data_IF_123272859088
#
_entry.id   IF_123272859088
#
_cell.length_a   1.000
_cell.length_b   1.000
_cell.length_c   1.000
_cell.angle_alpha   90.00
_cell.angle_beta   90.00
_cell.angle_gamma   90.00
#
_symmetry.space_group_name_H-M   'P 1'
#
loop_
_entity.id
_entity.type
_entity.pdbx_description
1 polymer ?
#
# COMPACT_ATOMS: atom_id res chain seq x y z
N UNK A 1 39.68 -11.17 -15.99
CA UNK A 1 38.75 -10.79 -15.79
C UNK A 1 37.65 -11.99 -15.73
N UNK A 2 36.86 -11.21 -14.48
CA UNK A 2 35.51 -12.04 -14.19
C UNK A 2 34.71 -11.35 -14.16
N UNK A 3 33.37 -11.63 -14.32
CA UNK A 3 32.16 -10.99 -14.65
C UNK A 3 30.77 -11.76 -14.17
N UNK A 4 30.43 -11.77 -12.75
CA UNK A 4 29.59 -12.14 -12.17
C UNK A 4 28.21 -11.65 -12.39
N UNK A 5 26.94 -12.08 -12.56
CA UNK A 5 25.64 -11.34 -12.50
C UNK A 5 23.99 -12.21 -12.18
N UNK A 6 23.86 -11.59 -10.96
CA UNK A 6 23.33 -12.05 -10.05
C UNK A 6 21.57 -11.60 -9.99
N UNK A 7 20.13 -12.18 -10.26
CA UNK A 7 19.02 -11.56 -9.99
C UNK A 7 18.55 -12.40 -8.86
N UNK A 8 17.03 -11.45 -8.39
CA UNK A 8 16.46 -12.32 -7.56
C UNK A 8 14.82 -11.54 -7.99
N UNK A 9 13.67 -12.46 -8.22
CA UNK A 9 12.41 -11.83 -8.29
C UNK A 9 11.90 -12.57 -7.11
N UNK A 10 11.01 -11.67 -6.87
CA UNK A 10 10.01 -12.44 -5.24
C UNK A 10 8.56 -11.42 -5.39
N UNK A 11 7.97 -12.15 -5.18
CA UNK A 11 6.76 -11.46 -4.63
C UNK A 11 6.06 -11.69 -3.32
N UNK A 12 5.94 -10.58 -2.41
CA UNK A 12 5.55 -10.30 -1.57
C UNK A 12 3.86 -10.27 -1.10
N UNK A 13 2.95 -11.42 0.11
CA UNK A 13 1.64 -10.93 -0.39
C UNK A 13 1.88 -11.05 1.68
N UNK A 14 0.49 -10.18 2.15
CA UNK A 14 0.12 -9.75 3.24
C UNK A 14 -0.07 -11.00 3.63
N UNK A 15 0.89 -11.66 5.11
CA UNK A 15 0.40 -12.99 5.62
C UNK A 15 -0.82 -13.07 6.18
N UNK A 16 -1.48 -12.27 6.52
CA UNK A 16 -3.22 -12.05 7.23
C UNK A 16 -3.72 -10.70 6.69
N UNK A 17 -4.57 -10.68 6.27
CA UNK A 17 -5.38 -9.06 6.37
C UNK A 17 -6.69 -9.73 7.71
N UNK A 18 -6.89 -8.62 8.07
CA UNK A 18 -8.13 -8.71 8.85
C UNK A 18 -9.06 -8.98 8.29
N UNK A 19 -9.98 -10.30 8.95
CA UNK A 19 -11.71 -10.43 7.93
C UNK A 19 -12.23 -8.65 8.39
N UNK A 20 -12.55 -7.89 7.43
CA UNK A 20 -13.65 -6.82 7.46
C UNK A 20 -15.21 -7.64 7.57
N UNK A 21 -15.80 -6.86 8.74
CA UNK A 21 -17.04 -7.06 8.99
C UNK A 21 -17.70 -6.60 7.95
N UNK A 22 -19.17 -7.26 8.05
CA UNK A 22 -20.05 -7.30 7.04
C UNK A 22 -20.81 -5.89 7.28
N UNK A 23 -20.93 -4.63 6.75
CA UNK A 23 -21.89 -3.80 6.96
C UNK A 23 -22.96 -3.81 7.69
N UNK A 24 -23.85 -4.63 7.50
CA UNK A 24 -25.35 -4.94 7.84
C UNK A 24 -24.92 -5.44 9.44
N UNK A 25 -23.48 -6.67 9.92
CA UNK A 25 -23.50 -6.88 11.58
C UNK A 25 -23.12 -5.37 11.72
N UNK A 26 -22.34 -4.98 10.92
CA UNK A 26 -21.58 -3.57 11.68
C UNK A 26 -22.42 -2.58 12.49
N UNK A 27 -23.45 -2.10 11.33
CA UNK A 27 -24.48 -1.09 11.75
C UNK A 27 -25.58 -1.48 12.87
N UNK A 28 -25.34 -2.97 13.05
CA UNK A 28 -26.16 -3.64 14.21
C UNK A 28 -25.68 -3.60 15.91
N UNK A 29 -24.74 -3.60 15.38
CA UNK A 29 -23.64 -3.88 16.37
C UNK A 29 -23.57 -2.70 17.27
N UNK A 30 -23.43 -1.54 16.36
CA UNK A 30 -23.37 -0.35 17.04
C UNK A 30 -24.40 0.44 17.22
N UNK A 31 -25.39 0.45 16.43
CA UNK A 31 -26.64 0.60 16.84
C UNK A 31 -27.01 0.14 18.57
N UNK A 32 -26.47 -1.12 18.68
CA UNK A 32 -27.18 -1.49 19.96
C UNK A 32 -25.92 -1.33 21.12
N UNK A 33 -24.73 -0.91 20.54
CA UNK A 33 -23.70 -0.22 21.47
C UNK A 33 -24.38 0.99 21.84
N UNK A 34 -24.98 1.76 21.62
CA UNK A 34 -25.56 3.34 21.39
C UNK A 34 -26.95 2.93 22.21
N UNK A 35 -27.94 1.83 22.00
CA UNK A 35 -28.44 1.45 23.03
C UNK A 35 -27.80 1.43 24.45
N UNK A 36 -26.81 0.22 24.55
CA UNK A 36 -26.49 0.02 25.97
C UNK A 36 -25.60 0.62 26.26
N UNK A 37 -25.55 1.78 26.35
CA UNK A 37 -25.09 2.94 26.68
C UNK A 37 -25.87 4.25 26.73
N UNK A 38 -27.25 3.92 27.07
CA UNK A 38 -28.42 4.91 27.26
C UNK A 38 -28.90 5.46 26.46
N UNK A 39 -28.48 5.27 24.60
CA UNK A 39 -28.77 6.24 23.43
C UNK A 39 -30.06 5.07 22.96
N UNK A 40 -30.01 5.50 21.86
CA UNK A 40 -31.79 5.81 21.30
C UNK A 40 -31.36 5.08 19.44
N UNK A 41 -29.71 4.72 19.27
CA UNK A 41 -29.11 4.01 18.33
C UNK A 41 -28.32 5.61 17.46
N UNK A 42 -27.33 5.18 16.96
CA UNK A 42 -26.47 6.09 16.13
C UNK A 42 -27.16 6.40 14.66
N UNK A 43 -27.82 5.51 14.10
CA UNK A 43 -28.02 5.24 12.93
C UNK A 43 -29.48 5.12 12.89
N UNK A 44 -30.09 5.51 11.82
CA UNK A 44 -31.78 5.73 11.73
C UNK A 44 -32.34 4.32 10.59
N UNK A 45 -33.46 3.76 11.58
CA UNK A 45 -34.11 2.89 10.98
C UNK A 45 -34.02 2.53 9.44
N UNK A 46 -34.11 3.60 8.48
CA UNK A 46 -34.11 3.76 7.11
C UNK A 46 -32.77 3.44 6.59
N UNK A 47 -31.85 4.04 7.42
CA UNK A 47 -30.35 3.63 6.81
C UNK A 47 -29.91 2.21 6.98
N UNK A 48 -30.33 1.73 8.30
CA UNK A 48 -30.28 0.15 8.70
C UNK A 48 -30.83 -0.75 7.69
N UNK A 49 -32.54 -0.45 7.78
CA UNK A 49 -32.88 -1.17 6.34
C UNK A 49 -32.58 -1.27 5.14
N UNK A 50 -31.67 -0.04 4.52
CA UNK A 50 -31.41 -0.07 3.46
C UNK A 50 -29.84 -0.62 3.13
N UNK A 51 -29.33 -0.89 4.36
CA UNK A 51 -28.31 -1.70 4.02
C UNK A 51 -28.53 -3.15 4.38
N UNK A 52 -29.17 -3.26 5.03
CA UNK A 52 -29.82 -5.00 5.48
C UNK A 52 -30.42 -5.14 3.82
N UNK A 53 -31.09 -4.73 2.88
CA UNK A 53 -31.46 -5.15 1.60
C UNK A 53 -30.29 -5.10 0.34
N UNK A 54 -29.50 -3.94 0.94
CA UNK A 54 -27.97 -4.17 0.07
C UNK A 54 -27.72 -5.14 -0.05
N UNK A 55 -27.21 -6.01 1.05
CA UNK A 55 -26.77 -7.22 2.05
C UNK A 55 -27.41 -8.55 1.76
N UNK A 56 -28.41 -8.09 1.45
CA UNK A 56 -29.39 -9.39 0.67
C UNK A 56 -29.53 -9.71 -0.66
N UNK A 57 -29.60 -8.33 -1.36
CA UNK A 57 -29.70 -8.40 -2.89
C UNK A 57 -29.17 -7.47 -3.58
N UNK A 58 -27.94 -7.12 -3.50
CA UNK A 58 -27.02 -6.25 -3.84
C UNK A 58 -27.41 -6.12 -5.45
N UNK A 59 -27.69 -6.93 -6.21
CA UNK A 59 -27.92 -6.55 -7.47
C UNK A 59 -29.33 -5.70 -7.27
N UNK A 60 -29.88 -6.21 -6.92
CA UNK A 60 -31.59 -4.98 -6.97
C UNK A 60 -31.93 -4.19 -6.03
N UNK A 61 -30.98 -3.73 -5.37
CA UNK A 61 -30.69 -2.96 -4.31
C UNK A 61 -29.69 -1.51 -4.47
N UNK A 62 -29.62 -0.35 -4.54
CA UNK A 62 -28.53 0.84 -4.51
C UNK A 62 -27.57 0.66 -3.55
N UNK A 63 -26.55 0.50 -3.69
CA UNK A 63 -25.32 0.88 -2.88
C UNK A 63 -25.75 2.50 -2.07
N UNK A 64 -25.86 3.36 -2.46
CA UNK A 64 -26.11 4.27 -2.21
C UNK A 64 -27.43 4.98 -1.85
N UNK A 65 -27.87 6.11 -1.05
CA UNK A 65 -28.67 6.32 -0.47
C UNK A 65 -29.25 7.79 -1.15
N UNK A 66 -30.52 7.90 -2.59
CA UNK A 66 -30.93 8.86 -3.13
C UNK A 66 -31.76 9.55 -2.16
N UNK A 67 -31.63 10.93 -1.88
CA UNK A 67 -32.56 11.45 -0.92
C UNK A 67 -33.56 11.78 -1.80
N UNK A 68 -35.25 12.51 -1.23
CA UNK A 68 -35.72 12.79 -2.15
C UNK A 68 -35.71 13.48 -3.20
N UNK A 69 -34.55 14.53 -3.10
CA UNK A 69 -34.55 15.65 -4.59
C UNK A 69 -33.57 15.41 -5.27
N UNK A 70 -33.27 13.42 -5.30
CA UNK A 70 -32.58 12.95 -6.09
C UNK A 70 -31.02 12.78 -6.39
N UNK A 71 -30.47 13.50 -5.10
CA UNK A 71 -28.69 14.04 -4.77
C UNK A 71 -28.71 12.51 -3.97
N UNK A 72 -27.41 12.48 -4.31
CA UNK A 72 -26.26 11.79 -3.20
C UNK A 72 -26.31 12.30 -1.95
N UNK A 73 -26.35 11.77 -0.61
CA UNK A 73 -26.31 12.53 0.57
C UNK A 73 -24.93 12.23 1.08
N UNK A 74 -24.11 13.51 1.47
CA UNK A 74 -22.66 13.01 2.03
C UNK A 74 -22.68 12.12 3.10
N UNK A 75 -21.46 11.31 3.44
CA UNK A 75 -20.83 10.85 5.19
C UNK A 75 -22.26 11.23 6.39
N UNK A 76 -22.08 12.97 6.30
CA UNK A 76 -22.60 13.52 7.44
C UNK A 76 -24.04 13.13 7.75
N UNK A 77 -25.15 12.56 6.46
CA UNK A 77 -26.40 12.06 6.30
C UNK A 77 -26.32 10.59 6.00
N UNK A 78 -25.05 9.50 6.59
CA UNK A 78 -25.23 8.45 6.15
C UNK A 78 -26.05 7.87 5.06
N UNK A 79 -25.53 8.48 3.91
CA UNK A 79 -26.76 8.14 2.56
C UNK A 79 -25.88 6.80 1.99
N UNK A 80 -25.00 5.84 2.14
CA UNK A 80 -24.42 4.81 1.62
C UNK A 80 -24.90 3.72 2.60
N UNK A 81 -25.24 2.71 1.39
CA UNK A 81 -25.65 1.25 1.82
C UNK A 81 -24.82 0.24 1.29
N UNK A 82 -23.61 0.30 1.05
CA UNK A 82 -22.83 -0.75 0.35
C UNK A 82 -22.15 -1.67 1.11
N UNK A 83 -21.23 -2.57 0.81
CA UNK A 83 -20.85 -3.90 1.93
C UNK A 83 -19.18 -3.95 1.41
N UNK A 84 -18.64 -3.14 1.65
CA UNK A 84 -17.14 -3.01 1.20
C UNK A 84 -16.22 -3.30 2.25
N UNK A 85 -15.02 -4.23 2.05
CA UNK A 85 -14.37 -4.60 2.89
C UNK A 85 -13.07 -3.51 2.59
N UNK A 86 -12.81 -3.06 3.12
CA UNK A 86 -12.17 -1.87 2.91
C UNK A 86 -10.31 -2.37 3.62
N UNK A 87 -10.02 -3.76 3.63
CA UNK A 87 -8.76 -4.37 3.78
C UNK A 87 -8.34 -5.28 2.34
N UNK A 88 -9.48 -5.22 1.71
CA UNK A 88 -9.34 -6.10 0.07
C UNK A 88 -8.96 -4.72 -0.95
N UNK A 89 -9.89 -3.24 -0.90
CA UNK A 89 -9.31 -2.63 -0.83
C UNK A 89 -8.46 -1.81 -1.30
N UNK A 90 -7.85 -1.51 0.02
CA UNK A 90 -6.45 -0.80 0.21
C UNK A 90 -5.22 -1.26 -0.01
N UNK A 91 -5.34 -3.47 -0.01
CA UNK A 91 -4.16 -3.74 0.42
C UNK A 91 -4.31 -4.70 -1.47
N UNK A 92 -2.74 -4.95 -1.60
CA UNK A 92 -2.88 -5.51 -3.22
C UNK A 92 -2.65 -7.04 -2.38
N UNK A 93 -3.11 -8.03 -3.17
CA UNK A 93 -3.14 -9.29 -2.86
C UNK A 93 -1.40 -9.67 -2.93
N UNK A 94 -0.68 -9.01 -3.79
CA UNK A 94 0.93 -9.57 -3.82
C UNK A 94 1.34 -7.87 -4.35
N UNK A 95 2.73 -7.86 -4.07
CA UNK A 95 3.46 -7.11 -4.54
C UNK A 95 5.15 -7.42 -4.98
N UNK A 96 5.60 -6.98 -6.14
CA UNK A 96 6.61 -7.47 -6.59
C UNK A 96 7.94 -7.11 -6.25
N UNK A 97 9.00 -7.40 -6.12
CA UNK A 97 10.58 -7.06 -6.15
C UNK A 97 11.11 -7.81 -6.81
N UNK A 98 12.01 -6.74 -8.07
CA UNK A 98 13.44 -7.88 -8.70
C UNK A 98 14.54 -6.64 -7.73
N UNK A 99 15.53 -7.24 -8.37
CA UNK A 99 16.99 -7.13 -7.67
C UNK A 99 18.23 -7.81 -8.57
N UNK A 100 19.26 -6.94 -8.92
CA UNK A 100 19.66 -7.18 -9.82
C UNK A 100 21.45 -6.82 -9.19
N UNK A 101 22.31 -7.48 -9.58
CA UNK A 101 23.89 -7.31 -9.26
C UNK A 101 24.91 -8.05 -10.46
N UNK A 102 25.51 -6.83 -10.44
CA UNK A 102 26.50 -7.08 -11.74
C UNK A 102 27.62 -6.62 -11.03
N UNK A 103 29.03 -7.33 -11.32
CA UNK A 103 30.28 -6.51 -10.64
C UNK A 103 31.02 -7.30 -11.97
N UNK A 104 31.84 -6.50 -11.98
CA UNK A 104 33.68 -7.02 -12.97
C UNK A 104 34.32 -6.66 -12.60
N UNK A 105 35.70 -7.56 -12.52
CA UNK A 105 37.22 -7.58 -11.71
C UNK A 105 37.82 -7.99 -12.74
N UNK A 106 38.84 -7.41 -12.31
CA UNK A 106 40.50 -7.83 -12.93
C UNK A 106 41.29 -7.63 -12.86
N UNK A 107 42.99 -7.50 -13.60
CA UNK A 107 44.39 -6.94 -12.64
C UNK A 107 45.27 -7.54 -13.81
N UNK A 108 46.62 -7.47 -13.11
CA UNK A 108 47.33 -7.31 -13.25
C UNK A 108 48.40 -7.75 -12.07
N UNK A 109 49.58 -7.87 -12.34
CA UNK A 109 50.64 -8.14 -10.98
C UNK A 109 50.55 -6.66 -10.12
N UNK A 110 50.64 -5.66 -11.19
CA UNK A 110 49.93 -4.42 -10.14
C UNK A 110 49.24 -3.22 -10.70
N UNK A 111 48.09 -4.27 -11.11
CA UNK A 111 46.83 -3.13 -11.15
C UNK A 111 46.02 -3.92 -10.80
N UNK A 112 45.06 -3.52 -10.26
CA UNK A 112 43.72 -4.94 -9.74
C UNK A 112 42.52 -3.67 -9.57
N UNK A 113 41.43 -3.97 -10.64
CA UNK A 113 40.12 -3.33 -10.55
C UNK A 113 39.15 -4.03 -9.83
N UNK A 114 37.81 -3.34 -9.43
CA UNK A 114 36.93 -3.77 -9.31
C UNK A 114 35.29 -2.86 -9.44
N UNK A 115 34.39 -3.05 -10.38
CA UNK A 115 33.09 -1.95 -10.09
C UNK A 115 32.21 -3.01 -10.14
N UNK A 116 31.24 -2.65 -9.49
CA UNK A 116 29.82 -3.24 -9.54
C UNK A 116 28.69 -2.15 -9.09
N UNK A 117 27.30 -2.86 -9.86
CA UNK A 117 26.23 -2.07 -9.77
C UNK A 117 25.30 -3.43 -8.85
N UNK A 118 24.31 -2.32 -8.41
CA UNK A 118 23.64 -3.32 -8.08
C UNK A 118 21.96 -2.42 -7.87
N UNK A 119 20.62 -3.11 -8.29
CA UNK A 119 20.05 -2.66 -8.71
C UNK A 119 18.87 -2.98 -8.20
N UNK A 120 17.83 -2.73 -6.57
CA UNK A 120 16.54 -3.30 -6.31
C UNK A 120 14.98 -2.31 -6.17
N UNK A 121 14.26 -2.58 -7.35
CA UNK A 121 13.24 -2.63 -6.84
C UNK A 121 11.94 -3.38 -6.58
N UNK A 122 11.31 -2.49 -5.86
CA UNK A 122 10.16 -3.08 -4.84
C UNK A 122 9.00 -2.09 -4.79
N UNK A 123 7.92 -3.06 -5.02
CA UNK A 123 6.84 -2.53 -5.05
C UNK A 123 5.83 -2.54 -3.46
N UNK A 124 5.12 -1.80 -3.03
CA UNK A 124 4.52 -1.84 -1.60
C UNK A 124 3.40 -2.50 -1.67
N UNK A 125 3.33 -2.75 -0.19
CA UNK A 125 1.43 -3.34 -0.95
C UNK A 125 0.16 -2.69 -0.62
N UNK A 126 0.15 -1.13 -0.85
CA UNK A 126 -1.16 -0.44 -1.02
C UNK A 126 -0.92 -0.75 -2.51
N UNK A 127 -2.42 -0.83 -2.28
CA UNK A 127 -3.37 -0.56 -3.40
C UNK A 127 -3.68 0.96 -4.38
N UNK A 128 -3.55 1.95 -3.63
CA UNK A 128 -3.83 2.99 -3.54
C UNK A 128 -2.78 4.17 -3.67
N UNK A 129 -2.35 5.01 -4.78
CA UNK A 129 -0.78 5.82 -4.88
C UNK A 129 0.60 5.14 -5.25
N UNK A 130 1.30 5.86 -4.93
CA UNK A 130 2.64 5.40 -5.36
C UNK A 130 3.07 4.86 -4.07
N UNK A 131 3.56 3.77 -3.94
CA UNK A 131 3.78 2.89 -3.08
C UNK A 131 5.34 1.77 -3.19
N UNK A 132 6.22 2.79 -3.47
CA UNK A 132 7.49 2.28 -4.39
C UNK A 132 8.81 2.37 -3.40
N UNK A 133 9.28 1.30 -3.57
CA UNK A 133 11.13 1.72 -3.16
C UNK A 133 12.40 1.00 -4.28
N UNK A 134 13.30 2.18 -4.53
CA UNK A 134 14.37 1.87 -5.54
C UNK A 134 15.70 2.24 -5.15
N UNK A 135 16.16 1.12 -5.26
CA UNK A 135 17.91 1.55 -4.66
C UNK A 135 18.92 1.14 -5.74
N UNK A 136 19.87 2.28 -6.02
CA UNK A 136 20.70 1.90 -7.15
C UNK A 136 21.98 2.40 -6.29
N UNK A 137 23.05 1.06 -6.25
CA UNK A 137 24.46 1.05 -5.49
C UNK A 137 25.48 0.88 -6.88
N UNK A 138 26.49 1.81 -6.44
CA UNK A 138 27.79 1.70 -7.39
C UNK A 138 28.84 1.34 -6.58
N UNK A 139 29.69 0.59 -6.66
CA UNK A 139 31.10 1.15 -5.92
C UNK A 139 31.93 0.66 -7.36
N UNK A 140 33.44 1.09 -7.26
CA UNK A 140 34.83 1.34 -8.14
C UNK A 140 36.22 1.44 -7.19
N UNK A 141 36.83 0.03 -7.48
CA UNK A 141 37.90 0.38 -6.43
C UNK A 141 38.63 0.09 -7.91
N UNK A 142 40.28 0.81 -7.28
CA UNK A 142 41.28 0.41 -8.20
C UNK A 142 42.60 0.68 -7.37
N UNK A 143 43.37 -0.04 -7.72
CA UNK A 143 45.02 0.13 -7.11
C UNK A 143 45.80 -0.23 -8.04
N UNK A 144 46.81 0.69 -7.85
CA UNK A 144 47.66 0.62 -8.74
C UNK A 144 49.40 0.88 -8.31
N UNK A 145 50.05 -0.03 -8.41
CA UNK A 145 51.54 0.13 -8.16
C UNK A 145 52.19 0.70 -8.86
N UNK A 146 52.40 2.16 -8.86
CA UNK A 146 53.29 3.13 -9.91
C UNK A 146 54.49 2.55 -10.31
N UNK A 147 54.89 2.44 -9.05
CA UNK A 147 56.62 2.17 -8.65
C UNK A 147 56.53 1.27 -7.59
N UNK A 148 58.21 0.85 -7.18
CA UNK A 148 58.46 0.05 -6.46
C UNK A 148 58.11 0.75 -4.87
N UNK A 149 58.31 1.74 -4.56
CA UNK A 149 57.68 2.32 -2.88
C UNK A 149 56.41 3.37 -3.33
N UNK A 150 55.44 3.35 -4.58
CA UNK A 150 54.57 4.13 -4.45
C UNK A 150 53.24 3.38 -5.34
N UNK A 151 51.95 3.21 -4.21
CA UNK A 151 50.86 2.66 -4.61
C UNK A 151 49.80 3.59 -4.73
N UNK A 152 48.79 3.81 -5.39
CA UNK A 152 48.13 4.57 -5.15
C UNK A 152 46.33 3.65 -5.00
N UNK A 153 45.52 3.82 -4.93
CA UNK A 153 44.22 3.13 -4.59
C UNK A 153 43.26 4.57 -4.42
N UNK A 154 42.05 4.19 -5.55
CA UNK A 154 41.16 4.84 -5.49
C UNK A 154 39.81 4.43 -5.31
N UNK A 155 38.99 4.64 -4.41
CA UNK A 155 37.77 3.75 -3.69
C UNK A 155 36.56 4.88 -3.92
N UNK A 156 35.46 4.68 -4.29
CA UNK A 156 34.23 5.14 -4.73
C UNK A 156 32.76 4.31 -4.26
N UNK A 157 32.08 4.83 -3.92
CA UNK A 157 30.75 4.11 -3.69
C UNK A 157 29.59 4.91 -3.61
N UNK A 158 28.85 5.05 -4.33
CA UNK A 158 27.86 5.79 -4.96
C UNK A 158 26.16 4.88 -4.44
N UNK A 159 25.57 5.84 -3.67
CA UNK A 159 23.80 4.54 -2.90
C UNK A 159 22.88 6.26 -3.39
N UNK A 160 22.13 5.72 -4.11
CA UNK A 160 20.41 6.34 -4.05
C UNK A 160 19.47 5.61 -3.98
N UNK A 161 18.88 5.95 -2.68
CA UNK A 161 17.56 5.95 -2.26
C UNK A 161 16.26 6.11 -2.75
N UNK A 162 15.75 5.70 -3.13
CA UNK A 162 14.23 6.64 -3.64
C UNK A 162 12.75 5.85 -2.66
N UNK A 163 11.77 6.48 -2.24
CA UNK A 163 10.83 5.84 -1.48
C UNK A 163 9.47 7.11 -1.97
N UNK A 164 8.63 6.09 -1.96
CA UNK A 164 7.26 7.27 -2.79
C UNK A 164 5.78 5.99 -1.24
N UNK A 165 5.45 6.78 -0.75
CA UNK A 165 4.91 6.04 -0.02
C UNK A 165 3.21 6.98 -0.26
N UNK A 166 2.11 6.64 -0.03
CA UNK A 166 0.87 7.24 0.26
C UNK A 166 1.06 7.63 1.25
N UNK A 167 0.59 8.79 0.61
CA UNK A 167 0.15 9.93 2.18
C UNK A 167 -1.02 10.20 2.32
N UNK A 168 -1.41 9.30 3.69
CA UNK A 168 -2.44 9.58 4.43
C UNK A 168 -2.76 10.82 4.66
N UNK A 169 -3.80 11.88 4.27
CA UNK A 169 -4.08 12.88 5.03
C UNK A 169 -4.57 12.80 6.52
N UNK A 170 -4.11 12.76 7.64
CA UNK A 170 -4.51 12.25 8.82
C UNK A 170 -4.83 13.90 9.73
N UNK A 171 -5.62 13.90 10.25
CA UNK A 171 -6.25 14.99 11.19
C UNK A 171 -4.79 14.88 12.55
N UNK A 172 -5.09 13.77 13.35
CA UNK A 172 -4.51 12.97 13.94
C UNK A 172 -2.78 12.48 13.42
N UNK A 173 -2.50 12.42 12.91
CA UNK A 173 -0.93 11.80 11.83
C UNK A 173 -0.95 9.99 12.33
N UNK A 174 -2.25 9.40 11.67
CA UNK A 174 -2.87 8.45 11.55
C UNK A 174 -1.83 7.59 10.66
N UNK A 175 -1.88 6.64 10.59
CA UNK A 175 -0.80 6.04 9.22
C UNK A 175 -1.99 5.21 8.57
N UNK A 176 -1.81 4.36 7.29
CA UNK A 176 -2.33 4.12 6.21
C UNK A 176 -3.76 3.37 6.48
N UNK A 177 -2.84 2.96 7.60
CA UNK A 177 -3.59 1.34 8.16
C UNK A 177 -4.96 1.92 9.48
N UNK A 178 -4.77 3.04 10.01
CA UNK A 178 -5.58 3.44 11.14
C UNK A 178 -6.79 3.54 9.79
N UNK A 179 -6.43 4.56 8.62
CA UNK A 179 -7.79 4.74 8.14
C UNK A 179 -8.61 3.86 7.46
N UNK A 180 -7.94 2.36 6.73
CA UNK A 180 -8.47 1.68 6.72
C UNK A 180 -9.63 1.17 8.08
N UNK A 181 -8.74 1.38 8.86
CA UNK A 181 -9.31 0.27 9.39
C UNK A 181 -10.91 1.08 10.51
N UNK A 182 -10.94 2.42 10.52
CA UNK A 182 -12.04 3.32 10.71
C UNK A 182 -12.54 3.63 9.62
N UNK A 183 -12.56 3.24 8.39
CA UNK A 183 -13.41 3.30 7.46
C UNK A 183 -14.83 2.38 7.68
N UNK A 184 -16.01 2.95 7.00
CA UNK A 184 -17.13 2.64 7.62
C UNK A 184 -17.56 1.44 6.23
N UNK A 185 -18.47 0.19 6.46
CA UNK A 185 -17.80 -0.85 5.69
C UNK A 185 -19.24 -0.71 4.90
N UNK A 186 -20.30 0.63 5.02
CA UNK A 186 -21.13 0.95 4.33
C UNK A 186 -20.97 1.75 3.42
N UNK A 187 -19.73 2.17 3.15
CA UNK A 187 -19.61 3.05 2.28
C UNK A 187 -18.72 2.68 0.89
N UNK A 188 -19.42 2.91 -0.12
CA UNK A 188 -19.18 2.60 -1.46
C UNK A 188 -17.47 3.06 -2.04
N UNK A 189 -16.70 2.38 -2.80
CA UNK A 189 -15.54 2.93 -3.30
C UNK A 189 -15.58 3.75 -4.00
N UNK A 190 -16.78 3.69 -5.06
CA UNK A 190 -16.97 4.52 -5.99
C UNK A 190 -18.48 4.88 -6.05
N UNK A 191 -18.82 6.19 -6.20
CA UNK A 191 -20.53 6.02 -6.62
C UNK A 191 -20.92 5.63 -7.94
N UNK A 192 -21.98 5.83 -7.77
CA UNK A 192 -22.29 5.32 -9.08
C UNK A 192 -22.49 6.03 -10.44
N UNK A 193 -21.94 7.21 -10.25
CA UNK A 193 -21.28 8.55 -11.17
C UNK A 193 -20.34 8.14 -11.56
N UNK A 194 -18.92 7.27 -10.68
CA UNK A 194 -17.61 7.01 -10.86
C UNK A 194 -16.76 7.97 -10.54
N UNK A 195 -17.73 8.70 -9.42
CA UNK A 195 -16.04 9.41 -8.61
C UNK A 195 -16.28 8.85 -7.35
#
# INVERSE_FOLDING_TARGET
>A
IYLPYNNNFSWSSPSRLPEGINSSKWIHAINQASVNSGGNGDFSTELVEAIDRYNSDPVNNPSVFIDQTGKYTGIGQWAYAANTNWFEEFYKKSAFMQQHNASISGGTEKNSYYASIGYKGQDGLFAFGDDTYKRINMSFNFTSQLTNWLEITFRTKYNRNESDIPNTYDYMGSSPYHEVYRAFPFIPVYLPDGN
#
